data_IF_953016161259
#
_entry.id   IF_953016161259
#
_cell.length_a   1.000
_cell.length_b   1.000
_cell.length_c   1.000
_cell.angle_alpha   90.00
_cell.angle_beta   90.00
_cell.angle_gamma   90.00
#
_symmetry.space_group_name_H-M   'P 1'
#
loop_
_entity.id
_entity.type
_entity.pdbx_description
1 polymer ?
2 polymer ?
3 non-polymer ?
4 non-polymer ?
5 non-polymer ?
6 water ?
#
# COMPACT_ATOMS: atom_id res chain seq x y z
N UNK A 24 -12.50 -34.90 -25.90
CA UNK A 24 -11.08 -34.98 -25.56
C UNK A 24 -10.83 -34.62 -24.11
N UNK A 25 -11.34 -35.45 -23.19
CA UNK A 25 -11.21 -35.17 -21.77
C UNK A 25 -9.75 -35.04 -21.36
N UNK A 26 -8.89 -35.91 -21.90
CA UNK A 26 -7.50 -35.96 -21.46
C UNK A 26 -6.72 -34.73 -21.92
N UNK A 27 -6.92 -34.32 -23.17
CA UNK A 27 -6.23 -33.13 -23.68
C UNK A 27 -6.68 -31.86 -22.95
N UNK A 28 -7.97 -31.76 -22.63
CA UNK A 28 -8.47 -30.58 -21.91
C UNK A 28 -7.96 -30.56 -20.47
N UNK A 29 -7.88 -31.74 -19.83
CA UNK A 29 -7.31 -31.82 -18.49
C UNK A 29 -5.87 -31.35 -18.48
N UNK A 30 -5.11 -31.66 -19.54
CA UNK A 30 -3.74 -31.20 -19.66
C UNK A 30 -3.66 -29.69 -19.87
N UNK A 31 -4.56 -29.14 -20.70
CA UNK A 31 -4.58 -27.70 -20.91
C UNK A 31 -4.81 -26.94 -19.61
N UNK A 32 -5.62 -27.52 -18.72
CA UNK A 32 -5.89 -26.87 -17.44
C UNK A 32 -4.74 -27.06 -16.44
N UNK A 33 -4.37 -28.31 -16.18
CA UNK A 33 -3.48 -28.62 -15.07
C UNK A 33 -2.01 -28.40 -15.39
N UNK A 34 -1.63 -28.34 -16.66
CA UNK A 34 -0.23 -28.16 -17.03
C UNK A 34 -0.03 -26.85 -17.78
N UNK A 35 -0.73 -26.68 -18.90
CA UNK A 35 -0.49 -25.52 -19.76
C UNK A 35 -0.91 -24.24 -19.07
N UNK A 36 -2.19 -24.15 -18.69
CA UNK A 36 -2.70 -22.92 -18.09
C UNK A 36 -2.06 -22.66 -16.73
N UNK A 37 -1.88 -23.71 -15.93
CA UNK A 37 -1.29 -23.53 -14.61
C UNK A 37 0.13 -22.99 -14.70
N UNK A 38 0.90 -23.48 -15.68
CA UNK A 38 2.28 -23.02 -15.84
C UNK A 38 2.33 -21.54 -16.18
N UNK A 39 1.47 -21.09 -17.10
CA UNK A 39 1.40 -19.67 -17.41
C UNK A 39 0.86 -18.87 -16.23
N UNK A 40 -0.11 -19.44 -15.50
CA UNK A 40 -0.72 -18.73 -14.38
C UNK A 40 0.27 -18.42 -13.28
N UNK A 41 1.27 -19.28 -13.07
CA UNK A 41 2.26 -19.10 -12.02
C UNK A 41 3.40 -18.20 -12.43
N UNK A 42 3.55 -17.92 -13.71
CA UNK A 42 4.60 -17.01 -14.15
C UNK A 42 4.29 -15.60 -13.65
N UNK A 43 5.36 -14.86 -13.32
CA UNK A 43 5.13 -13.51 -12.83
C UNK A 43 4.59 -12.57 -13.90
N UNK A 44 4.56 -12.98 -15.18
CA UNK A 44 3.99 -12.14 -16.22
C UNK A 44 2.51 -12.42 -16.43
N UNK A 45 1.89 -13.21 -15.56
CA UNK A 45 0.51 -13.62 -15.81
C UNK A 45 -0.50 -12.54 -15.46
N UNK A 46 -0.18 -11.67 -14.49
CA UNK A 46 -1.23 -10.84 -13.90
C UNK A 46 -1.97 -9.93 -14.89
N UNK A 47 -1.34 -9.35 -15.94
CA UNK A 47 -2.14 -8.51 -16.85
C UNK A 47 -3.16 -9.31 -17.64
N UNK A 48 -3.05 -10.64 -17.68
CA UNK A 48 -3.90 -11.49 -18.48
C UNK A 48 -4.83 -12.36 -17.64
N UNK A 49 -4.89 -12.14 -16.33
CA UNK A 49 -5.67 -12.99 -15.44
C UNK A 49 -7.11 -12.54 -15.29
N UNK A 50 -7.47 -11.35 -15.76
CA UNK A 50 -8.86 -10.92 -15.80
C UNK A 50 -9.08 -10.13 -17.08
N UNK A 51 -10.33 -9.99 -17.52
CA UNK A 51 -10.61 -9.21 -18.73
C UNK A 51 -10.12 -7.76 -18.61
N UNK A 52 -9.77 -7.21 -19.77
CA UNK A 52 -9.45 -5.78 -19.87
C UNK A 52 -10.76 -5.01 -19.74
N UNK A 53 -10.93 -4.33 -18.61
CA UNK A 53 -12.09 -3.49 -18.37
C UNK A 53 -11.76 -2.09 -18.89
N UNK A 54 -12.12 -1.85 -20.16
CA UNK A 54 -11.69 -0.63 -20.82
C UNK A 54 -12.27 0.62 -20.17
N UNK A 55 -13.44 0.51 -19.54
CA UNK A 55 -14.01 1.64 -18.84
C UNK A 55 -13.20 1.95 -17.58
N UNK A 56 -12.96 0.93 -16.76
CA UNK A 56 -12.20 1.13 -15.53
C UNK A 56 -10.78 1.58 -15.82
N UNK A 57 -10.17 1.06 -16.89
CA UNK A 57 -8.79 1.36 -17.23
C UNK A 57 -8.63 2.62 -18.06
N UNK A 58 -9.72 3.31 -18.38
CA UNK A 58 -9.71 4.53 -19.19
C UNK A 58 -9.05 4.27 -20.55
N UNK A 59 -9.49 3.19 -21.20
CA UNK A 59 -9.06 2.84 -22.56
C UNK A 59 -10.24 2.94 -23.52
N UNK A 60 -10.68 4.14 -23.89
CA UNK A 60 -11.91 4.26 -24.71
C UNK A 60 -11.80 3.59 -26.08
N UNK A 61 -10.60 3.41 -26.61
CA UNK A 61 -10.41 2.84 -27.92
C UNK A 61 -10.26 1.32 -27.93
N UNK A 62 -10.26 0.67 -26.76
CA UNK A 62 -9.88 -0.75 -26.70
C UNK A 62 -10.89 -1.63 -27.43
N UNK A 63 -12.18 -1.47 -27.14
CA UNK A 63 -13.19 -2.30 -27.77
C UNK A 63 -13.39 -1.97 -29.24
N UNK A 64 -12.98 -0.78 -29.68
CA UNK A 64 -13.05 -0.45 -31.09
C UNK A 64 -12.00 -1.21 -31.90
N UNK A 65 -10.82 -1.43 -31.31
CA UNK A 65 -9.73 -2.11 -31.99
C UNK A 65 -9.79 -3.61 -31.77
N UNK A 66 -10.09 -4.05 -30.54
CA UNK A 66 -10.13 -5.45 -30.17
C UNK A 66 -11.60 -5.87 -30.14
N UNK A 67 -12.02 -6.68 -31.11
CA UNK A 67 -13.41 -7.09 -31.20
C UNK A 67 -13.71 -8.40 -30.49
N UNK A 68 -12.68 -9.20 -30.19
CA UNK A 68 -12.85 -10.46 -29.47
C UNK A 68 -11.90 -10.45 -28.27
N UNK A 69 -12.33 -9.84 -27.17
CA UNK A 69 -11.49 -9.86 -25.96
C UNK A 69 -11.35 -11.26 -25.42
N UNK A 70 -10.18 -11.54 -24.83
CA UNK A 70 -9.93 -12.85 -24.26
C UNK A 70 -8.81 -12.72 -23.23
N UNK A 71 -8.91 -13.53 -22.17
CA UNK A 71 -7.93 -13.52 -21.09
C UNK A 71 -7.86 -14.90 -20.46
N UNK A 72 -6.81 -15.11 -19.66
CA UNK A 72 -6.59 -16.40 -19.02
C UNK A 72 -7.61 -16.69 -17.91
N UNK A 73 -8.14 -15.64 -17.26
CA UNK A 73 -9.22 -15.85 -16.31
C UNK A 73 -10.46 -16.42 -16.98
N UNK A 74 -10.77 -15.94 -18.18
CA UNK A 74 -11.91 -16.49 -18.91
C UNK A 74 -11.63 -17.91 -19.38
N UNK A 75 -10.41 -18.16 -19.86
CA UNK A 75 -10.01 -19.51 -20.27
C UNK A 75 -10.09 -20.47 -19.08
N UNK A 76 -9.67 -20.01 -17.91
CA UNK A 76 -9.71 -20.84 -16.71
C UNK A 76 -11.13 -21.26 -16.37
N UNK A 77 -12.07 -20.30 -16.36
CA UNK A 77 -13.46 -20.62 -16.05
C UNK A 77 -14.08 -21.52 -17.10
N UNK A 78 -13.70 -21.35 -18.37
CA UNK A 78 -14.24 -22.22 -19.41
C UNK A 78 -13.73 -23.65 -19.27
N UNK A 79 -12.46 -23.81 -18.90
CA UNK A 79 -11.94 -25.15 -18.62
C UNK A 79 -12.59 -25.75 -17.38
N UNK A 80 -12.74 -24.94 -16.31
CA UNK A 80 -13.30 -25.45 -15.06
C UNK A 80 -14.77 -25.85 -15.22
N UNK A 81 -15.49 -25.22 -16.15
CA UNK A 81 -16.91 -25.47 -16.32
C UNK A 81 -17.21 -26.29 -17.56
N UNK A 82 -16.19 -26.91 -18.16
CA UNK A 82 -16.37 -27.83 -19.28
C UNK A 82 -17.05 -27.15 -20.47
N UNK A 83 -16.77 -25.86 -20.68
CA UNK A 83 -17.37 -25.14 -21.80
C UNK A 83 -16.69 -25.42 -23.12
N UNK A 84 -15.50 -26.00 -23.11
CA UNK A 84 -14.82 -26.36 -24.34
C UNK A 84 -15.18 -27.79 -24.76
N UNK A 85 -15.39 -27.97 -26.05
CA UNK A 85 -15.69 -29.29 -26.58
C UNK A 85 -14.44 -30.04 -27.01
N UNK A 86 -13.39 -29.34 -27.43
CA UNK A 86 -12.14 -29.98 -27.80
C UNK A 86 -10.99 -29.04 -27.46
N UNK A 87 -9.78 -29.57 -27.62
CA UNK A 87 -8.58 -28.80 -27.29
C UNK A 87 -8.40 -27.61 -28.23
N UNK A 88 -8.77 -27.77 -29.50
CA UNK A 88 -8.54 -26.71 -30.48
C UNK A 88 -9.31 -25.45 -30.11
N UNK A 89 -10.53 -25.60 -29.58
CA UNK A 89 -11.29 -24.44 -29.12
C UNK A 89 -10.53 -23.69 -28.03
N UNK A 90 -9.93 -24.42 -27.09
CA UNK A 90 -9.18 -23.77 -26.01
C UNK A 90 -7.90 -23.13 -26.53
N UNK A 91 -7.15 -23.84 -27.37
CA UNK A 91 -5.94 -23.28 -27.96
C UNK A 91 -6.25 -22.00 -28.73
N UNK A 92 -7.40 -21.96 -29.41
CA UNK A 92 -7.75 -20.78 -30.18
C UNK A 92 -7.93 -19.56 -29.27
N UNK A 93 -8.49 -19.76 -28.07
CA UNK A 93 -8.67 -18.65 -27.16
C UNK A 93 -7.32 -18.11 -26.66
N UNK A 94 -6.36 -19.00 -26.39
CA UNK A 94 -5.01 -18.55 -26.03
C UNK A 94 -4.43 -17.66 -27.12
N UNK A 95 -4.51 -18.11 -28.38
CA UNK A 95 -3.95 -17.35 -29.49
C UNK A 95 -4.66 -16.01 -29.65
N UNK A 96 -5.99 -15.99 -29.45
CA UNK A 96 -6.71 -14.73 -29.50
C UNK A 96 -6.18 -13.76 -28.44
N UNK A 97 -5.96 -14.26 -27.23
CA UNK A 97 -5.42 -13.42 -26.17
C UNK A 97 -4.07 -12.81 -26.56
N UNK A 98 -3.17 -13.64 -27.09
CA UNK A 98 -1.86 -13.14 -27.48
C UNK A 98 -1.96 -12.13 -28.62
N UNK A 99 -2.74 -12.44 -29.66
CA UNK A 99 -2.86 -11.54 -30.79
C UNK A 99 -3.49 -10.21 -30.39
N UNK A 100 -4.50 -10.25 -29.51
CA UNK A 100 -5.10 -9.01 -29.02
C UNK A 100 -4.05 -8.08 -28.44
N UNK A 101 -3.13 -8.64 -27.64
CA UNK A 101 -2.05 -7.84 -27.06
C UNK A 101 -1.12 -7.30 -28.14
N UNK A 102 -0.77 -8.14 -29.12
CA UNK A 102 0.11 -7.68 -30.19
C UNK A 102 -0.55 -6.61 -31.04
N UNK A 103 -1.86 -6.73 -31.27
CA UNK A 103 -2.57 -5.76 -32.11
C UNK A 103 -2.70 -4.43 -31.38
N UNK A 104 -3.09 -4.46 -30.10
CA UNK A 104 -3.40 -3.22 -29.40
C UNK A 104 -2.14 -2.45 -29.02
N UNK A 105 -1.06 -3.14 -28.73
CA UNK A 105 0.18 -2.50 -28.31
C UNK A 105 1.19 -2.50 -29.45
N UNK A 106 2.31 -1.84 -29.21
CA UNK A 106 3.36 -1.70 -30.20
C UNK A 106 4.48 -2.69 -29.93
N UNK A 107 5.26 -3.05 -30.95
CA UNK A 107 6.49 -3.81 -30.68
C UNK A 107 7.39 -2.99 -29.78
N UNK A 108 8.04 -3.64 -28.83
CA UNK A 108 8.87 -2.94 -27.89
C UNK A 108 8.15 -2.42 -26.66
N UNK A 109 6.82 -2.49 -26.62
CA UNK A 109 6.10 -2.20 -25.39
C UNK A 109 6.42 -3.26 -24.34
N UNK A 110 6.40 -2.84 -23.07
CA UNK A 110 6.70 -3.76 -21.99
C UNK A 110 5.74 -4.95 -21.99
N UNK A 111 4.44 -4.70 -22.23
CA UNK A 111 3.47 -5.78 -22.16
C UNK A 111 3.65 -6.76 -23.31
N UNK A 112 4.19 -6.30 -24.44
CA UNK A 112 4.42 -7.21 -25.56
C UNK A 112 5.57 -8.15 -25.25
N UNK A 113 6.60 -7.66 -24.55
CA UNK A 113 7.67 -8.56 -24.09
C UNK A 113 7.11 -9.66 -23.19
N UNK A 114 6.20 -9.29 -22.27
CA UNK A 114 5.60 -10.30 -21.40
C UNK A 114 4.76 -11.30 -22.19
N UNK A 115 3.97 -10.80 -23.15
CA UNK A 115 3.11 -11.69 -23.93
C UNK A 115 3.93 -12.63 -24.81
N UNK A 116 5.00 -12.13 -25.42
CA UNK A 116 5.83 -12.99 -26.27
C UNK A 116 6.49 -14.09 -25.45
N UNK A 117 6.93 -13.78 -24.23
CA UNK A 117 7.52 -14.80 -23.38
C UNK A 117 6.47 -15.82 -22.95
N UNK A 118 5.27 -15.35 -22.59
CA UNK A 118 4.21 -16.26 -22.20
C UNK A 118 3.80 -17.14 -23.38
N UNK A 119 3.77 -16.59 -24.59
CA UNK A 119 3.39 -17.38 -25.76
C UNK A 119 4.45 -18.44 -26.07
N UNK A 120 5.73 -18.06 -26.02
CA UNK A 120 6.79 -19.04 -26.20
C UNK A 120 6.68 -20.15 -25.16
N UNK A 121 6.41 -19.78 -23.90
CA UNK A 121 6.19 -20.77 -22.86
C UNK A 121 4.98 -21.62 -23.19
N UNK A 122 3.90 -21.00 -23.64
CA UNK A 122 2.70 -21.72 -24.04
C UNK A 122 3.00 -22.75 -25.12
N UNK A 123 3.75 -22.35 -26.16
CA UNK A 123 4.07 -23.26 -27.25
C UNK A 123 4.96 -24.41 -26.80
N UNK A 124 5.79 -24.20 -25.77
CA UNK A 124 6.62 -25.29 -25.27
C UNK A 124 5.78 -26.37 -24.61
N UNK A 125 4.69 -25.99 -23.95
CA UNK A 125 3.82 -26.97 -23.30
C UNK A 125 2.81 -27.56 -24.26
N UNK A 126 2.43 -26.84 -25.32
CA UNK A 126 1.52 -27.42 -26.30
C UNK A 126 2.21 -28.49 -27.15
N UNK A 127 3.55 -28.51 -27.18
CA UNK A 127 4.26 -29.57 -27.89
C UNK A 127 4.01 -30.92 -27.26
N UNK A 128 3.78 -30.96 -25.95
CA UNK A 128 3.64 -32.19 -25.19
C UNK A 128 2.19 -32.55 -24.92
N UNK A 129 1.27 -32.04 -25.74
CA UNK A 129 -0.15 -32.33 -25.57
C UNK A 129 -0.41 -33.80 -25.86
N UNK A 130 -1.16 -34.50 -25.01
CA UNK A 130 -1.42 -35.93 -25.25
C UNK A 130 -2.31 -36.14 -26.47
N UNK A 131 -2.45 -37.40 -26.86
CA UNK A 131 -3.28 -37.76 -28.00
C UNK A 131 -4.53 -38.51 -27.54
N UNK B 26 12.91 34.99 22.74
CA UNK B 26 14.15 34.41 22.24
C UNK B 26 14.29 32.95 22.63
N UNK B 27 13.96 32.65 23.90
CA UNK B 27 13.93 31.26 24.34
C UNK B 27 12.87 30.46 23.58
N UNK B 28 11.75 31.10 23.27
CA UNK B 28 10.71 30.45 22.48
C UNK B 28 11.19 30.15 21.07
N UNK B 29 12.07 30.99 20.53
CA UNK B 29 12.64 30.73 19.21
C UNK B 29 13.55 29.51 19.26
N UNK B 30 14.33 29.35 20.34
CA UNK B 30 15.19 28.18 20.47
C UNK B 30 14.36 26.91 20.62
N UNK B 31 13.23 26.99 21.33
CA UNK B 31 12.37 25.82 21.48
C UNK B 31 11.82 25.36 20.13
N UNK B 32 11.53 26.30 19.24
CA UNK B 32 11.02 25.95 17.92
C UNK B 32 12.15 25.49 17.00
N UNK B 33 13.16 26.34 16.81
CA UNK B 33 14.16 26.13 15.76
C UNK B 33 15.13 24.99 16.08
N UNK B 34 15.36 24.72 17.36
CA UNK B 34 16.40 23.78 17.77
C UNK B 34 15.80 22.55 18.46
N UNK B 35 15.05 22.76 19.54
CA UNK B 35 14.54 21.63 20.31
C UNK B 35 13.48 20.87 19.52
N UNK B 36 12.41 21.55 19.15
CA UNK B 36 11.30 20.86 18.48
C UNK B 36 11.72 20.34 17.10
N UNK B 37 12.52 21.12 16.37
CA UNK B 37 12.99 20.67 15.06
C UNK B 37 13.82 19.39 15.18
N UNK B 38 14.67 19.32 16.21
CA UNK B 38 15.48 18.12 16.42
C UNK B 38 14.59 16.94 16.79
N UNK B 39 13.61 17.17 17.66
CA UNK B 39 12.68 16.10 18.05
C UNK B 39 11.85 15.63 16.86
N UNK B 40 11.50 16.55 15.98
CA UNK B 40 10.64 16.23 14.84
C UNK B 40 11.29 15.22 13.90
N UNK B 41 12.63 15.25 13.78
CA UNK B 41 13.37 14.38 12.87
C UNK B 41 13.72 13.03 13.48
N UNK B 42 13.50 12.83 14.78
CA UNK B 42 13.74 11.53 15.38
C UNK B 42 12.81 10.49 14.78
N UNK B 43 13.32 9.26 14.64
CA UNK B 43 12.54 8.21 13.99
C UNK B 43 11.32 7.79 14.80
N UNK B 44 11.28 8.13 16.08
CA UNK B 44 10.16 7.79 16.96
C UNK B 44 9.20 8.96 17.18
N UNK B 45 9.31 10.02 16.37
CA UNK B 45 8.49 11.20 16.59
C UNK B 45 7.05 11.02 16.14
N UNK B 46 6.81 10.15 15.15
CA UNK B 46 5.51 10.15 14.49
C UNK B 46 4.32 9.90 15.42
N UNK B 47 4.39 9.06 16.46
CA UNK B 47 3.21 8.90 17.33
C UNK B 47 2.85 10.17 18.08
N UNK B 48 3.76 11.13 18.15
CA UNK B 48 3.56 12.35 18.93
C UNK B 48 3.39 13.59 18.06
N UNK B 49 3.25 13.43 16.74
CA UNK B 49 3.15 14.56 15.83
C UNK B 49 1.72 14.99 15.56
N UNK B 50 0.73 14.24 16.04
CA UNK B 50 -0.68 14.57 15.93
C UNK B 50 -1.37 14.28 17.25
N UNK B 51 -2.49 14.94 17.53
CA UNK B 51 -3.26 14.64 18.74
C UNK B 51 -3.75 13.20 18.76
N UNK B 52 -3.85 12.64 19.97
CA UNK B 52 -4.47 11.34 20.15
C UNK B 52 -5.98 11.54 19.98
N UNK B 53 -6.52 11.14 18.83
CA UNK B 53 -7.96 11.19 18.57
C UNK B 53 -8.55 9.87 19.05
N UNK B 54 -8.97 9.85 20.32
CA UNK B 54 -9.37 8.58 20.93
C UNK B 54 -10.60 7.99 20.26
N UNK B 55 -11.45 8.84 19.66
CA UNK B 55 -12.62 8.33 18.95
C UNK B 55 -12.18 7.64 17.66
N UNK B 56 -11.34 8.31 16.87
CA UNK B 56 -10.84 7.70 15.64
C UNK B 56 -9.99 6.47 15.94
N UNK B 57 -9.23 6.51 17.03
CA UNK B 57 -8.35 5.41 17.40
C UNK B 57 -9.05 4.34 18.23
N UNK B 58 -10.34 4.52 18.52
CA UNK B 58 -11.14 3.54 19.27
C UNK B 58 -10.48 3.22 20.61
N UNK B 59 -10.17 4.27 21.36
CA UNK B 59 -9.61 4.18 22.71
C UNK B 59 -10.65 4.64 23.71
N UNK B 60 -11.54 3.77 24.18
CA UNK B 60 -12.69 4.25 24.98
C UNK B 60 -12.30 4.86 26.31
N UNK B 61 -11.10 4.55 26.84
CA UNK B 61 -10.72 5.00 28.17
C UNK B 61 -9.62 6.05 28.17
N UNK B 62 -9.19 6.53 26.99
CA UNK B 62 -8.09 7.48 26.95
C UNK B 62 -8.46 8.80 27.61
N UNK B 63 -9.59 9.38 27.22
CA UNK B 63 -9.99 10.68 27.76
C UNK B 63 -10.42 10.62 29.22
N UNK B 64 -10.84 9.45 29.70
CA UNK B 64 -11.15 9.32 31.12
C UNK B 64 -9.89 9.30 31.97
N UNK B 65 -8.77 8.85 31.40
CA UNK B 65 -7.50 8.79 32.11
C UNK B 65 -6.67 10.04 31.87
N UNK B 66 -6.62 10.49 30.63
CA UNK B 66 -5.83 11.66 30.23
C UNK B 66 -6.77 12.84 30.12
N UNK B 67 -6.67 13.79 31.06
CA UNK B 67 -7.59 14.92 31.08
C UNK B 67 -7.08 16.11 30.28
N UNK B 68 -5.78 16.19 30.02
CA UNK B 68 -5.18 17.26 29.23
C UNK B 68 -4.30 16.65 28.14
N UNK B 69 -4.88 16.26 27.01
CA UNK B 69 -4.06 15.72 25.91
C UNK B 69 -3.13 16.79 25.35
N UNK B 70 -1.97 16.34 24.86
CA UNK B 70 -1.00 17.26 24.28
C UNK B 70 -0.12 16.48 23.32
N UNK B 71 0.34 17.17 22.27
CA UNK B 71 1.18 16.55 21.25
C UNK B 71 2.11 17.59 20.65
N UNK B 72 3.12 17.10 19.92
CA UNK B 72 4.10 17.99 19.30
C UNK B 72 3.51 18.77 18.14
N UNK B 73 2.51 18.23 17.46
CA UNK B 73 1.84 19.00 16.42
C UNK B 73 1.18 20.24 16.98
N UNK B 74 0.55 20.12 18.14
CA UNK B 74 -0.06 21.27 18.80
C UNK B 74 1.01 22.26 19.28
N UNK B 75 2.10 21.74 19.86
CA UNK B 75 3.18 22.60 20.30
C UNK B 75 3.78 23.36 19.12
N UNK B 76 3.96 22.68 17.98
CA UNK B 76 4.53 23.33 16.80
C UNK B 76 3.66 24.50 16.34
N UNK B 77 2.36 24.27 16.24
CA UNK B 77 1.45 25.33 15.79
C UNK B 77 1.40 26.47 16.80
N UNK B 78 1.49 26.15 18.10
CA UNK B 78 1.48 27.21 19.11
C UNK B 78 2.76 28.03 19.05
N UNK B 79 3.91 27.39 18.83
CA UNK B 79 5.15 28.15 18.69
C UNK B 79 5.15 29.00 17.43
N UNK B 80 4.65 28.46 16.31
CA UNK B 80 4.65 29.19 15.06
C UNK B 80 3.70 30.38 15.09
N UNK B 81 2.64 30.33 15.90
CA UNK B 81 1.63 31.38 15.93
C UNK B 81 1.72 32.26 17.17
N UNK B 82 2.84 32.20 17.89
CA UNK B 82 3.11 33.10 19.03
C UNK B 82 2.05 32.95 20.12
N UNK B 83 1.58 31.72 20.33
CA UNK B 83 0.52 31.46 21.29
C UNK B 83 1.01 31.59 22.73
N UNK B 84 2.24 31.14 23.00
CA UNK B 84 2.69 31.01 24.37
C UNK B 84 3.01 32.37 24.99
N UNK B 85 2.72 32.50 26.28
CA UNK B 85 3.13 33.68 27.03
C UNK B 85 4.64 33.70 27.25
N UNK B 86 5.23 32.53 27.48
CA UNK B 86 6.65 32.46 27.80
C UNK B 86 7.14 31.04 27.53
N UNK B 87 8.46 30.85 27.66
CA UNK B 87 9.06 29.55 27.35
C UNK B 87 8.61 28.46 28.31
N UNK B 88 8.41 28.80 29.58
CA UNK B 88 8.03 27.79 30.56
C UNK B 88 6.68 27.17 30.23
N UNK B 89 5.74 27.97 29.72
CA UNK B 89 4.44 27.43 29.31
C UNK B 89 4.62 26.37 28.23
N UNK B 90 5.52 26.60 27.28
CA UNK B 90 5.78 25.63 26.22
C UNK B 90 6.44 24.37 26.78
N UNK B 91 7.43 24.54 27.65
CA UNK B 91 8.08 23.39 28.28
C UNK B 91 7.05 22.53 29.02
N UNK B 92 6.07 23.17 29.66
CA UNK B 92 5.03 22.43 30.36
C UNK B 92 4.20 21.57 29.42
N UNK B 93 3.97 22.04 28.19
CA UNK B 93 3.25 21.22 27.23
C UNK B 93 4.05 19.99 26.84
N UNK B 94 5.37 20.14 26.67
CA UNK B 94 6.23 19.00 26.43
C UNK B 94 6.11 17.98 27.56
N UNK B 95 6.22 18.45 28.80
CA UNK B 95 6.16 17.55 29.96
C UNK B 95 4.81 16.85 30.04
N UNK B 96 3.72 17.57 29.76
CA UNK B 96 2.41 16.97 29.77
C UNK B 96 2.31 15.86 28.72
N UNK B 97 2.84 16.11 27.52
CA UNK B 97 2.84 15.10 26.47
C UNK B 97 3.50 13.81 26.93
N UNK B 98 4.70 13.92 27.50
CA UNK B 98 5.43 12.74 27.96
C UNK B 98 4.69 12.06 29.12
N UNK B 99 4.26 12.85 30.11
CA UNK B 99 3.61 12.28 31.28
C UNK B 99 2.31 11.56 30.91
N UNK B 100 1.54 12.14 29.98
CA UNK B 100 0.33 11.48 29.50
C UNK B 100 0.63 10.07 28.99
N UNK B 101 1.70 9.94 28.21
CA UNK B 101 2.06 8.64 27.66
C UNK B 101 2.40 7.64 28.76
N UNK B 102 3.12 8.09 29.79
CA UNK B 102 3.48 7.22 30.91
C UNK B 102 2.26 6.84 31.73
N UNK B 103 1.30 7.76 31.88
CA UNK B 103 0.12 7.47 32.70
C UNK B 103 -0.78 6.46 32.00
N UNK B 104 -1.01 6.64 30.69
CA UNK B 104 -1.98 5.81 29.98
C UNK B 104 -1.46 4.42 29.67
N UNK B 105 -0.17 4.30 29.35
CA UNK B 105 0.39 3.02 28.92
C UNK B 105 1.12 2.33 30.06
N UNK B 106 1.19 1.01 29.95
CA UNK B 106 1.89 0.21 30.95
C UNK B 106 3.40 0.30 30.71
N UNK B 107 4.19 0.24 31.78
CA UNK B 107 5.65 0.29 31.61
C UNK B 107 6.13 -0.86 30.73
N UNK B 108 7.12 -0.56 29.88
CA UNK B 108 7.66 -1.54 28.96
C UNK B 108 6.92 -1.66 27.65
N UNK B 109 5.78 -0.99 27.50
CA UNK B 109 5.11 -0.95 26.19
C UNK B 109 6.01 -0.26 25.18
N UNK B 110 5.84 -0.66 23.91
CA UNK B 110 6.68 -0.12 22.84
C UNK B 110 6.65 1.40 22.80
N UNK B 111 5.48 2.00 22.99
CA UNK B 111 5.37 3.45 22.89
C UNK B 111 6.07 4.13 24.09
N UNK B 112 6.14 3.46 25.24
CA UNK B 112 6.80 4.07 26.39
C UNK B 112 8.30 4.19 26.14
N UNK B 113 8.89 3.18 25.49
CA UNK B 113 10.30 3.27 25.12
C UNK B 113 10.55 4.35 24.08
N UNK B 114 9.60 4.56 23.16
CA UNK B 114 9.74 5.65 22.20
C UNK B 114 9.66 7.01 22.89
N UNK B 115 8.76 7.15 23.87
CA UNK B 115 8.66 8.40 24.62
C UNK B 115 9.93 8.66 25.42
N UNK B 116 10.50 7.61 26.01
CA UNK B 116 11.74 7.77 26.78
C UNK B 116 12.89 8.21 25.88
N UNK B 117 12.97 7.66 24.66
CA UNK B 117 14.04 8.06 23.75
C UNK B 117 13.87 9.51 23.32
N UNK B 118 12.64 9.93 23.02
CA UNK B 118 12.39 11.32 22.65
C UNK B 118 12.67 12.26 23.82
N UNK B 119 12.30 11.85 25.03
CA UNK B 119 12.49 12.72 26.18
C UNK B 119 13.97 12.88 26.50
N UNK B 120 14.75 11.80 26.37
CA UNK B 120 16.20 11.92 26.52
C UNK B 120 16.77 12.91 25.51
N UNK B 121 16.33 12.82 24.25
CA UNK B 121 16.75 13.80 23.26
C UNK B 121 16.28 15.20 23.62
N UNK B 122 15.04 15.33 24.10
CA UNK B 122 14.51 16.63 24.50
C UNK B 122 15.40 17.29 25.54
N UNK B 123 15.77 16.53 26.59
CA UNK B 123 16.65 17.08 27.61
C UNK B 123 18.06 17.32 27.06
N UNK B 124 18.48 16.52 26.09
CA UNK B 124 19.81 16.70 25.50
C UNK B 124 19.92 18.01 24.73
N UNK B 125 18.84 18.44 24.08
CA UNK B 125 18.86 19.71 23.35
C UNK B 125 18.47 20.90 24.22
N UNK B 126 17.68 20.65 25.28
CA UNK B 126 17.35 21.69 26.24
C UNK B 126 18.58 22.11 27.05
N UNK B 127 19.70 21.40 26.89
CA UNK B 127 20.93 21.71 27.62
C UNK B 127 21.38 23.14 27.37
N UNK B 128 21.20 23.64 26.15
CA UNK B 128 21.70 24.94 25.74
C UNK B 128 20.63 26.02 25.70
N UNK B 129 19.55 25.85 26.44
CA UNK B 129 18.52 26.87 26.50
C UNK B 129 19.06 28.13 27.18
N UNK B 130 18.91 29.32 26.57
CA UNK B 130 19.39 30.61 27.08
C UNK B 130 19.00 30.88 28.54
N UNK C 21 8.66 32.99 6.29
CA UNK C 21 7.32 32.62 6.77
C UNK C 21 7.38 31.69 7.99
N UNK C 22 6.89 32.18 9.13
CA UNK C 22 7.01 31.44 10.38
C UNK C 22 5.93 30.37 10.52
N UNK C 23 4.68 30.69 10.18
CA UNK C 23 3.59 29.72 10.26
C UNK C 23 3.74 28.64 9.20
N UNK C 24 4.68 27.73 9.40
CA UNK C 24 4.94 26.68 8.41
C UNK C 24 3.84 25.64 8.35
N UNK C 25 3.02 25.52 9.40
CA UNK C 25 1.83 24.66 9.31
C UNK C 25 0.83 25.21 8.30
N UNK C 26 0.79 26.54 8.13
CA UNK C 26 -0.16 27.14 7.19
C UNK C 26 0.29 26.93 5.75
N UNK C 27 1.58 27.14 5.46
CA UNK C 27 2.08 26.88 4.11
C UNK C 27 1.91 25.40 3.74
N UNK C 28 2.12 24.51 4.71
CA UNK C 28 1.90 23.09 4.45
C UNK C 28 0.42 22.79 4.21
N UNK C 29 -0.47 23.48 4.92
CA UNK C 29 -1.90 23.32 4.66
C UNK C 29 -2.26 23.83 3.27
N UNK C 30 -1.60 24.90 2.81
CA UNK C 30 -1.82 25.36 1.45
C UNK C 30 -1.32 24.34 0.43
N UNK C 31 -0.13 23.76 0.67
CA UNK C 31 0.37 22.75 -0.25
C UNK C 31 -0.59 21.57 -0.36
N UNK C 32 -1.25 21.22 0.74
CA UNK C 32 -2.20 20.11 0.71
C UNK C 32 -3.52 20.52 0.08
N UNK C 33 -4.08 21.66 0.51
CA UNK C 33 -5.45 21.98 0.12
C UNK C 33 -5.54 22.64 -1.25
N UNK C 34 -4.48 23.31 -1.70
CA UNK C 34 -4.50 24.03 -2.98
C UNK C 34 -3.58 23.38 -4.00
N UNK C 35 -2.30 23.23 -3.67
CA UNK C 35 -1.33 22.73 -4.65
C UNK C 35 -1.60 21.25 -4.97
N UNK C 36 -1.58 20.41 -3.94
CA UNK C 36 -1.73 18.98 -4.17
C UNK C 36 -3.12 18.64 -4.72
N UNK C 37 -4.15 19.31 -4.22
CA UNK C 37 -5.50 19.08 -4.74
C UNK C 37 -5.59 19.42 -6.22
N UNK C 38 -4.96 20.52 -6.63
CA UNK C 38 -4.95 20.89 -8.05
C UNK C 38 -4.19 19.88 -8.89
N UNK C 39 -3.02 19.45 -8.43
CA UNK C 39 -2.25 18.45 -9.17
C UNK C 39 -2.97 17.11 -9.22
N UNK C 40 -3.64 16.74 -8.13
CA UNK C 40 -4.32 15.45 -8.07
C UNK C 40 -5.40 15.34 -9.14
N UNK C 41 -6.02 16.47 -9.50
CA UNK C 41 -7.10 16.49 -10.47
C UNK C 41 -6.59 16.56 -11.90
N UNK C 42 -5.30 16.80 -12.10
CA UNK C 42 -4.74 16.83 -13.44
C UNK C 42 -4.88 15.45 -14.09
N UNK C 43 -5.13 15.46 -15.40
CA UNK C 43 -5.38 14.20 -16.12
C UNK C 43 -4.13 13.33 -16.23
N UNK C 44 -2.95 13.90 -16.04
CA UNK C 44 -1.70 13.16 -16.11
C UNK C 44 -1.09 12.86 -14.74
N UNK C 45 -1.86 13.04 -13.66
CA UNK C 45 -1.32 12.83 -12.33
C UNK C 45 -1.26 11.35 -11.96
N UNK C 46 -2.13 10.53 -12.55
CA UNK C 46 -2.31 9.18 -12.05
C UNK C 46 -1.05 8.31 -12.03
N UNK C 47 -0.09 8.41 -12.96
CA UNK C 47 1.10 7.54 -12.86
C UNK C 47 1.95 7.82 -11.64
N UNK C 48 1.75 8.95 -10.96
CA UNK C 48 2.58 9.35 -9.84
C UNK C 48 1.83 9.26 -8.53
N UNK C 49 0.65 8.66 -8.52
CA UNK C 49 -0.20 8.59 -7.32
C UNK C 49 0.02 7.34 -6.48
N UNK C 50 0.82 6.38 -6.94
CA UNK C 50 1.15 5.19 -6.18
C UNK C 50 2.65 4.93 -6.32
N UNK C 51 3.24 4.22 -5.36
CA UNK C 51 4.66 3.83 -5.50
C UNK C 51 4.85 2.94 -6.71
N UNK C 52 6.03 3.05 -7.33
CA UNK C 52 6.40 2.20 -8.46
C UNK C 52 6.70 0.79 -7.95
N UNK C 53 5.86 -0.17 -8.33
CA UNK C 53 6.06 -1.60 -8.01
C UNK C 53 6.93 -2.19 -9.12
N UNK C 54 8.25 -2.14 -8.93
CA UNK C 54 9.18 -2.48 -9.99
C UNK C 54 9.14 -3.96 -10.36
N UNK C 55 8.81 -4.83 -9.41
CA UNK C 55 8.73 -6.26 -9.73
C UNK C 55 7.52 -6.55 -10.60
N UNK C 56 6.36 -6.07 -10.18
CA UNK C 56 5.12 -6.33 -10.92
C UNK C 56 5.16 -5.69 -12.30
N UNK C 57 5.79 -4.53 -12.42
CA UNK C 57 5.90 -3.80 -13.68
C UNK C 57 7.11 -4.24 -14.51
N UNK C 58 7.89 -5.20 -14.01
CA UNK C 58 9.07 -5.73 -14.69
C UNK C 58 10.09 -4.64 -15.04
N UNK C 59 10.44 -3.85 -14.03
CA UNK C 59 11.47 -2.82 -14.15
C UNK C 59 12.68 -3.25 -13.34
N UNK C 60 13.46 -4.22 -13.80
CA UNK C 60 14.35 -4.96 -12.89
C UNK C 60 15.45 -4.12 -12.23
N UNK C 61 15.82 -2.97 -12.81
CA UNK C 61 16.90 -2.16 -12.27
C UNK C 61 16.42 -0.85 -11.66
N UNK C 62 15.11 -0.75 -11.38
CA UNK C 62 14.54 0.52 -10.92
C UNK C 62 15.09 0.91 -9.55
N UNK C 63 15.05 -0.01 -8.58
CA UNK C 63 15.50 0.33 -7.23
C UNK C 63 17.01 0.47 -7.16
N UNK C 64 17.74 -0.03 -8.15
CA UNK C 64 19.18 0.21 -8.23
C UNK C 64 19.49 1.61 -8.73
N UNK C 65 18.69 2.12 -9.67
CA UNK C 65 18.91 3.46 -10.20
C UNK C 65 18.27 4.51 -9.32
N UNK C 66 17.07 4.25 -8.81
CA UNK C 66 16.32 5.21 -8.00
C UNK C 66 16.51 4.82 -6.54
N UNK C 67 17.28 5.63 -5.81
CA UNK C 67 17.59 5.32 -4.42
C UNK C 67 16.62 5.96 -3.43
N UNK C 68 15.88 6.99 -3.83
CA UNK C 68 14.90 7.64 -2.97
C UNK C 68 13.57 7.66 -3.70
N UNK C 69 12.80 6.57 -3.64
CA UNK C 69 11.51 6.54 -4.32
C UNK C 69 10.55 7.56 -3.70
N UNK C 70 9.68 8.11 -4.54
CA UNK C 70 8.73 9.10 -4.07
C UNK C 70 7.55 9.13 -5.02
N UNK C 71 6.36 9.38 -4.46
CA UNK C 71 5.14 9.47 -5.23
C UNK C 71 4.19 10.44 -4.52
N UNK C 72 3.17 10.88 -5.26
CA UNK C 72 2.22 11.86 -4.73
C UNK C 72 1.31 11.26 -3.66
N UNK C 73 1.04 9.95 -3.74
CA UNK C 73 0.28 9.31 -2.67
C UNK C 73 1.01 9.37 -1.35
N UNK C 74 2.34 9.17 -1.38
CA UNK C 74 3.12 9.28 -0.15
C UNK C 74 3.18 10.72 0.34
N UNK C 75 3.38 11.67 -0.57
CA UNK C 75 3.38 13.08 -0.18
C UNK C 75 2.05 13.46 0.44
N UNK C 76 0.94 12.97 -0.13
CA UNK C 76 -0.38 13.33 0.38
C UNK C 76 -0.56 12.87 1.83
N UNK C 77 -0.28 11.60 2.11
CA UNK C 77 -0.45 11.12 3.48
C UNK C 77 0.54 11.78 4.44
N UNK C 78 1.72 12.18 3.95
CA UNK C 78 2.65 12.92 4.79
C UNK C 78 2.12 14.30 5.13
N UNK C 79 1.48 14.97 4.16
CA UNK C 79 0.85 16.26 4.44
C UNK C 79 -0.33 16.12 5.38
N UNK C 80 -1.15 15.08 5.19
CA UNK C 80 -2.33 14.90 6.01
C UNK C 80 -1.98 14.55 7.45
N UNK C 81 -0.84 13.92 7.67
CA UNK C 81 -0.49 13.41 8.99
C UNK C 81 0.66 14.17 9.65
N UNK C 82 0.94 15.39 9.19
CA UNK C 82 1.87 16.30 9.85
C UNK C 82 3.29 15.71 9.91
N UNK C 83 3.74 15.16 8.78
CA UNK C 83 5.08 14.60 8.71
C UNK C 83 6.14 15.67 8.48
N UNK C 84 5.83 16.69 7.69
CA UNK C 84 6.84 17.65 7.24
C UNK C 84 7.10 18.74 8.28
N UNK C 85 8.36 19.14 8.40
CA UNK C 85 8.71 20.26 9.26
C UNK C 85 8.34 21.60 8.63
N UNK C 86 8.60 21.78 7.34
CA UNK C 86 8.26 23.01 6.65
C UNK C 86 7.88 22.71 5.21
N UNK C 87 7.48 23.76 4.49
CA UNK C 87 7.04 23.60 3.11
C UNK C 87 8.17 23.17 2.19
N UNK C 88 9.41 23.61 2.43
CA UNK C 88 10.50 23.26 1.53
C UNK C 88 10.80 21.75 1.54
N UNK C 89 10.64 21.11 2.70
CA UNK C 89 10.79 19.66 2.78
C UNK C 89 9.76 18.96 1.89
N UNK C 90 8.52 19.45 1.87
CA UNK C 90 7.53 18.87 0.98
C UNK C 90 7.88 19.16 -0.47
N UNK C 91 8.26 20.40 -0.79
CA UNK C 91 8.68 20.76 -2.14
C UNK C 91 9.84 19.88 -2.58
N UNK C 92 10.73 19.54 -1.65
CA UNK C 92 11.87 18.67 -1.97
C UNK C 92 11.41 17.28 -2.40
N UNK C 93 10.34 16.77 -1.79
CA UNK C 93 9.81 15.46 -2.18
C UNK C 93 9.19 15.51 -3.58
N UNK C 94 8.48 16.58 -3.91
CA UNK C 94 7.97 16.74 -5.27
C UNK C 94 9.10 16.71 -6.29
N UNK C 95 10.16 17.49 -6.04
CA UNK C 95 11.28 17.54 -6.98
C UNK C 95 11.96 16.18 -7.11
N UNK C 96 12.09 15.45 -6.00
CA UNK C 96 12.64 14.09 -6.09
C UNK C 96 11.78 13.20 -6.97
N UNK C 97 10.45 13.30 -6.83
CA UNK C 97 9.53 12.52 -7.65
C UNK C 97 9.75 12.79 -9.12
N UNK C 98 9.83 14.07 -9.51
CA UNK C 98 10.01 14.42 -10.91
C UNK C 98 11.37 13.97 -11.44
N UNK C 99 12.44 14.23 -10.68
CA UNK C 99 13.78 13.87 -11.13
C UNK C 99 13.94 12.36 -11.26
N UNK C 100 13.35 11.59 -10.35
CA UNK C 100 13.38 10.13 -10.48
C UNK C 100 12.86 9.70 -11.84
N UNK C 101 11.75 10.30 -12.28
CA UNK C 101 11.16 9.95 -13.57
C UNK C 101 12.10 10.34 -14.72
N UNK C 102 12.73 11.50 -14.63
CA UNK C 102 13.65 11.94 -15.68
C UNK C 102 14.90 11.07 -15.73
N UNK C 103 15.38 10.62 -14.57
CA UNK C 103 16.61 9.83 -14.52
C UNK C 103 16.38 8.43 -15.09
N UNK C 104 15.30 7.77 -14.66
CA UNK C 104 15.09 6.38 -15.03
C UNK C 104 14.64 6.22 -16.46
N UNK C 105 13.85 7.15 -16.97
CA UNK C 105 13.30 7.04 -18.31
C UNK C 105 14.12 7.89 -19.28
N UNK C 106 13.83 7.74 -20.56
CA UNK C 106 14.50 8.44 -21.64
C UNK C 106 13.73 9.71 -21.99
N UNK C 107 14.42 10.72 -22.53
CA UNK C 107 13.71 11.94 -22.96
C UNK C 107 12.72 11.63 -24.07
N UNK C 108 11.55 12.26 -24.00
CA UNK C 108 10.51 12.03 -24.98
C UNK C 108 9.60 10.86 -24.67
N UNK C 109 9.87 10.09 -23.63
CA UNK C 109 8.94 9.03 -23.23
C UNK C 109 7.60 9.64 -22.83
N UNK C 110 6.53 8.87 -23.05
CA UNK C 110 5.19 9.35 -22.72
C UNK C 110 5.09 9.78 -21.27
N UNK C 111 5.69 9.01 -20.36
CA UNK C 111 5.59 9.33 -18.95
C UNK C 111 6.41 10.57 -18.61
N UNK C 112 7.48 10.84 -19.36
CA UNK C 112 8.28 12.04 -19.12
C UNK C 112 7.52 13.29 -19.54
N UNK C 113 6.82 13.23 -20.69
CA UNK C 113 5.96 14.34 -21.09
C UNK C 113 4.90 14.62 -20.05
N UNK C 114 4.41 13.58 -19.37
CA UNK C 114 3.43 13.78 -18.30
C UNK C 114 4.08 14.39 -17.06
N UNK C 115 5.29 13.95 -16.71
CA UNK C 115 5.98 14.51 -15.56
C UNK C 115 6.34 15.98 -15.78
N UNK C 116 6.75 16.33 -17.00
CA UNK C 116 7.10 17.71 -17.29
C UNK C 116 5.90 18.63 -17.15
N UNK C 117 4.72 18.17 -17.58
CA UNK C 117 3.52 18.99 -17.45
C UNK C 117 3.13 19.18 -15.99
N UNK C 118 3.21 18.12 -15.18
CA UNK C 118 2.90 18.27 -13.75
C UNK C 118 3.90 19.18 -13.06
N UNK C 119 5.19 19.07 -13.42
CA UNK C 119 6.19 19.90 -12.77
C UNK C 119 6.01 21.37 -13.14
N UNK C 120 5.71 21.65 -14.41
CA UNK C 120 5.42 23.03 -14.82
C UNK C 120 4.23 23.58 -14.05
N UNK C 121 3.16 22.79 -13.93
CA UNK C 121 2.01 23.21 -13.13
C UNK C 121 2.38 23.35 -11.66
N UNK C 122 3.17 22.41 -11.14
CA UNK C 122 3.60 22.48 -9.74
C UNK C 122 4.38 23.76 -9.46
N UNK C 123 5.38 24.06 -10.29
CA UNK C 123 6.18 25.27 -10.07
C UNK C 123 5.34 26.53 -10.29
N UNK C 124 4.30 26.42 -11.11
CA UNK C 124 3.38 27.54 -11.32
C UNK C 124 2.62 27.87 -10.05
N UNK C 125 2.22 26.86 -9.27
CA UNK C 125 1.36 27.08 -8.12
C UNK C 125 2.13 27.40 -6.85
N UNK C 126 3.37 26.92 -6.68
CA UNK C 126 4.14 27.26 -5.50
C UNK C 126 4.59 28.70 -5.47
N UNK C 127 4.53 29.41 -6.62
CA UNK C 127 4.82 30.84 -6.64
C UNK C 127 3.84 31.64 -5.79
N UNK C 128 2.64 31.12 -5.55
CA UNK C 128 1.56 31.83 -4.90
C UNK C 128 1.47 31.54 -3.41
N UNK C 129 2.55 31.10 -2.79
CA UNK C 129 2.55 30.82 -1.34
C UNK C 129 2.39 32.09 -0.52
N UNK D 21 -13.96 -29.61 -5.54
CA UNK D 21 -14.70 -28.98 -6.65
C UNK D 21 -13.82 -28.51 -7.79
N UNK D 22 -14.20 -28.84 -9.02
CA UNK D 22 -13.44 -28.39 -10.18
C UNK D 22 -13.60 -26.89 -10.42
N UNK D 23 -14.73 -26.31 -9.99
CA UNK D 23 -15.04 -24.91 -10.29
C UNK D 23 -14.36 -24.02 -9.24
N UNK D 24 -13.04 -23.85 -9.41
CA UNK D 24 -12.24 -23.18 -8.39
C UNK D 24 -12.39 -21.66 -8.44
N UNK D 25 -12.57 -21.09 -9.63
CA UNK D 25 -12.86 -19.66 -9.70
C UNK D 25 -14.11 -19.32 -8.88
N UNK D 26 -15.13 -20.16 -8.96
CA UNK D 26 -16.35 -19.96 -8.18
C UNK D 26 -16.07 -20.07 -6.69
N UNK D 27 -15.26 -21.05 -6.28
CA UNK D 27 -14.90 -21.19 -4.87
C UNK D 27 -14.18 -19.95 -4.36
N UNK D 28 -13.31 -19.37 -5.19
CA UNK D 28 -12.62 -18.16 -4.78
C UNK D 28 -13.59 -16.98 -4.64
N UNK D 29 -14.63 -16.94 -5.48
CA UNK D 29 -15.64 -15.90 -5.34
C UNK D 29 -16.40 -16.03 -4.01
N UNK D 30 -16.73 -17.25 -3.60
CA UNK D 30 -17.34 -17.43 -2.29
C UNK D 30 -16.39 -17.05 -1.17
N UNK D 31 -15.09 -17.32 -1.33
CA UNK D 31 -14.12 -16.89 -0.34
C UNK D 31 -14.10 -15.38 -0.20
N UNK D 32 -14.29 -14.67 -1.31
CA UNK D 32 -14.32 -13.21 -1.27
C UNK D 32 -15.65 -12.70 -0.72
N UNK D 33 -16.77 -13.22 -1.24
CA UNK D 33 -18.07 -12.64 -0.99
C UNK D 33 -18.67 -13.07 0.35
N UNK D 34 -18.24 -14.19 0.90
CA UNK D 34 -18.83 -14.72 2.13
C UNK D 34 -17.81 -14.74 3.26
N UNK D 35 -16.69 -15.42 3.05
CA UNK D 35 -15.72 -15.60 4.12
C UNK D 35 -15.02 -14.28 4.45
N UNK D 36 -14.36 -13.69 3.45
CA UNK D 36 -13.59 -12.48 3.70
C UNK D 36 -14.49 -11.31 4.09
N UNK D 37 -15.66 -11.19 3.46
CA UNK D 37 -16.59 -10.12 3.81
C UNK D 37 -17.00 -10.20 5.27
N UNK D 38 -17.27 -11.42 5.76
CA UNK D 38 -17.63 -11.61 7.16
C UNK D 38 -16.46 -11.30 8.09
N UNK D 39 -15.26 -11.79 7.75
CA UNK D 39 -14.09 -11.56 8.58
C UNK D 39 -13.71 -10.09 8.62
N UNK D 40 -13.84 -9.38 7.50
CA UNK D 40 -13.44 -7.98 7.44
C UNK D 40 -14.22 -7.12 8.42
N UNK D 41 -15.49 -7.46 8.67
CA UNK D 41 -16.33 -6.65 9.53
C UNK D 41 -16.21 -7.00 11.01
N UNK D 42 -15.51 -8.09 11.34
CA UNK D 42 -15.33 -8.46 12.73
C UNK D 42 -14.54 -7.39 13.47
N UNK D 43 -14.86 -7.23 14.76
CA UNK D 43 -14.25 -6.18 15.56
C UNK D 43 -12.75 -6.40 15.80
N UNK D 44 -12.26 -7.63 15.62
CA UNK D 44 -10.85 -7.96 15.80
C UNK D 44 -10.09 -8.04 14.48
N UNK D 45 -10.70 -7.60 13.38
CA UNK D 45 -10.08 -7.74 12.07
C UNK D 45 -9.01 -6.69 11.81
N UNK D 46 -9.15 -5.50 12.39
CA UNK D 46 -8.34 -4.36 11.95
C UNK D 46 -6.83 -4.54 12.06
N UNK D 47 -6.25 -5.26 13.04
CA UNK D 47 -4.78 -5.41 13.04
C UNK D 47 -4.24 -6.18 11.85
N UNK D 48 -5.10 -6.88 11.11
CA UNK D 48 -4.67 -7.72 10.00
C UNK D 48 -5.09 -7.16 8.65
N UNK D 49 -5.57 -5.92 8.61
CA UNK D 49 -6.07 -5.34 7.37
C UNK D 49 -5.00 -4.56 6.59
N UNK D 50 -3.83 -4.36 7.15
CA UNK D 50 -2.74 -3.68 6.45
C UNK D 50 -1.45 -4.47 6.68
N UNK D 51 -0.48 -4.34 5.78
CA UNK D 51 0.82 -4.97 6.03
C UNK D 51 1.46 -4.40 7.29
N UNK D 52 2.20 -5.25 7.99
CA UNK D 52 2.97 -4.83 9.17
C UNK D 52 4.15 -3.99 8.71
N UNK D 53 4.14 -2.70 9.03
CA UNK D 53 5.27 -1.82 8.76
C UNK D 53 6.20 -1.91 9.97
N UNK D 54 7.12 -2.88 9.93
CA UNK D 54 7.96 -3.18 11.09
C UNK D 54 8.94 -2.07 11.41
N UNK D 55 9.37 -1.32 10.39
CA UNK D 55 10.30 -0.21 10.64
C UNK D 55 9.59 0.91 11.38
N UNK D 56 8.43 1.32 10.88
CA UNK D 56 7.67 2.38 11.53
C UNK D 56 7.22 1.96 12.93
N UNK D 57 6.85 0.70 13.09
CA UNK D 57 6.35 0.22 14.37
C UNK D 57 7.46 -0.22 15.33
N UNK D 58 8.72 -0.15 14.90
CA UNK D 58 9.85 -0.51 15.74
C UNK D 58 9.68 -1.92 16.28
N UNK D 59 9.46 -2.87 15.37
CA UNK D 59 9.33 -4.26 15.77
C UNK D 59 10.63 -4.96 15.47
N UNK D 60 11.46 -5.24 16.47
CA UNK D 60 12.78 -5.80 16.20
C UNK D 60 12.70 -7.21 15.63
N UNK D 61 13.51 -7.45 14.60
CA UNK D 61 13.66 -8.76 13.98
C UNK D 61 12.37 -9.27 13.33
N UNK D 62 11.39 -8.41 13.07
CA UNK D 62 10.15 -8.90 12.46
C UNK D 62 10.42 -9.54 11.11
N UNK D 63 11.13 -8.84 10.23
CA UNK D 63 11.43 -9.39 8.91
C UNK D 63 12.47 -10.49 8.98
N UNK D 64 13.27 -10.50 10.05
CA UNK D 64 14.23 -11.58 10.28
C UNK D 64 13.52 -12.86 10.69
N UNK D 65 12.34 -12.74 11.29
CA UNK D 65 11.58 -13.89 11.79
C UNK D 65 10.42 -14.25 10.88
N UNK D 66 9.73 -13.25 10.35
CA UNK D 66 8.56 -13.45 9.49
C UNK D 66 9.03 -13.35 8.05
N UNK D 67 9.10 -14.49 7.38
CA UNK D 67 9.64 -14.55 6.03
C UNK D 67 8.60 -14.43 4.94
N UNK D 68 7.33 -14.68 5.26
CA UNK D 68 6.22 -14.53 4.32
C UNK D 68 5.18 -13.64 4.98
N UNK D 69 5.34 -12.32 4.88
CA UNK D 69 4.33 -11.44 5.45
C UNK D 69 3.02 -11.59 4.70
N UNK D 70 1.91 -11.42 5.43
CA UNK D 70 0.59 -11.55 4.82
C UNK D 70 -0.43 -10.81 5.67
N UNK D 71 -1.44 -10.26 5.01
CA UNK D 71 -2.51 -9.53 5.68
C UNK D 71 -3.78 -9.67 4.84
N UNK D 72 -4.93 -9.35 5.46
CA UNK D 72 -6.20 -9.49 4.76
C UNK D 72 -6.36 -8.48 3.64
N UNK D 73 -5.74 -7.30 3.75
CA UNK D 73 -5.77 -6.35 2.65
C UNK D 73 -5.13 -6.91 1.39
N UNK D 74 -4.02 -7.62 1.54
CA UNK D 74 -3.37 -8.27 0.40
C UNK D 74 -4.22 -9.41 -0.13
N UNK D 75 -4.80 -10.22 0.77
CA UNK D 75 -5.68 -11.30 0.36
C UNK D 75 -6.88 -10.76 -0.39
N UNK D 76 -7.45 -9.66 0.09
CA UNK D 76 -8.63 -9.06 -0.54
C UNK D 76 -8.35 -8.65 -1.98
N UNK D 77 -7.26 -7.91 -2.20
CA UNK D 77 -6.96 -7.47 -3.56
C UNK D 77 -6.61 -8.66 -4.47
N UNK D 78 -5.99 -9.71 -3.92
CA UNK D 78 -5.72 -10.90 -4.71
C UNK D 78 -7.00 -11.63 -5.09
N UNK D 79 -7.98 -11.68 -4.19
CA UNK D 79 -9.28 -12.27 -4.52
C UNK D 79 -10.02 -11.41 -5.54
N UNK D 80 -9.97 -10.08 -5.36
CA UNK D 80 -10.70 -9.18 -6.26
C UNK D 80 -10.15 -9.21 -7.68
N UNK D 81 -8.86 -9.49 -7.84
CA UNK D 81 -8.22 -9.40 -9.14
C UNK D 81 -7.80 -10.75 -9.71
N UNK D 82 -8.38 -11.84 -9.19
CA UNK D 82 -8.21 -13.18 -9.76
C UNK D 82 -6.74 -13.62 -9.76
N UNK D 83 -6.08 -13.40 -8.62
CA UNK D 83 -4.68 -13.80 -8.47
C UNK D 83 -4.55 -15.31 -8.24
N UNK D 84 -5.41 -15.88 -7.39
CA UNK D 84 -5.23 -17.24 -6.91
C UNK D 84 -5.58 -18.28 -7.97
N UNK D 85 -4.82 -19.38 -7.97
CA UNK D 85 -5.12 -20.52 -8.82
C UNK D 85 -6.31 -21.32 -8.30
N UNK D 86 -6.36 -21.55 -6.99
CA UNK D 86 -7.46 -22.30 -6.41
C UNK D 86 -7.72 -21.80 -4.99
N UNK D 87 -8.78 -22.34 -4.38
CA UNK D 87 -9.18 -21.90 -3.05
C UNK D 87 -8.12 -22.22 -2.01
N UNK D 88 -7.37 -23.31 -2.20
CA UNK D 88 -6.37 -23.71 -1.23
C UNK D 88 -5.25 -22.68 -1.08
N UNK D 89 -4.83 -22.06 -2.19
CA UNK D 89 -3.81 -21.00 -2.08
C UNK D 89 -4.30 -19.85 -1.24
N UNK D 90 -5.57 -19.48 -1.39
CA UNK D 90 -6.10 -18.37 -0.59
C UNK D 90 -6.17 -18.76 0.88
N UNK D 91 -6.65 -19.96 1.16
CA UNK D 91 -6.70 -20.46 2.54
C UNK D 91 -5.31 -20.49 3.14
N UNK D 92 -4.30 -20.85 2.34
CA UNK D 92 -2.92 -20.89 2.83
C UNK D 92 -2.44 -19.50 3.23
N UNK D 93 -2.84 -18.46 2.48
CA UNK D 93 -2.46 -17.11 2.83
C UNK D 93 -3.10 -16.67 4.15
N UNK D 94 -4.37 -17.03 4.37
CA UNK D 94 -5.00 -16.80 5.66
C UNK D 94 -4.23 -17.48 6.78
N UNK D 95 -3.89 -18.76 6.58
CA UNK D 95 -3.16 -19.50 7.61
C UNK D 95 -1.79 -18.87 7.87
N UNK D 96 -1.11 -18.42 6.82
CA UNK D 96 0.16 -17.73 7.01
C UNK D 96 -0.01 -16.46 7.84
N UNK D 97 -1.05 -15.69 7.56
CA UNK D 97 -1.31 -14.47 8.32
C UNK D 97 -1.45 -14.77 9.81
N UNK D 98 -2.28 -15.77 10.15
CA UNK D 98 -2.45 -16.15 11.55
C UNK D 98 -1.15 -16.70 12.14
N UNK D 99 -0.48 -17.57 11.40
CA UNK D 99 0.75 -18.21 11.90
C UNK D 99 1.84 -17.18 12.18
N UNK D 100 1.97 -16.18 11.30
CA UNK D 100 2.91 -15.09 11.54
C UNK D 100 2.65 -14.45 12.90
N UNK D 101 1.37 -14.21 13.21
CA UNK D 101 1.02 -13.58 14.47
C UNK D 101 1.40 -14.47 15.65
N UNK D 102 1.14 -15.77 15.54
CA UNK D 102 1.49 -16.70 16.61
C UNK D 102 3.01 -16.85 16.77
N UNK D 103 3.75 -16.83 15.67
CA UNK D 103 5.20 -17.01 15.76
C UNK D 103 5.87 -15.77 16.34
N UNK D 104 5.49 -14.58 15.86
CA UNK D 104 6.21 -13.39 16.28
C UNK D 104 5.84 -12.96 17.70
N UNK D 105 4.59 -13.14 18.10
CA UNK D 105 4.12 -12.67 19.39
C UNK D 105 4.09 -13.80 20.42
N UNK D 106 4.02 -13.41 21.68
CA UNK D 106 4.00 -14.42 22.72
C UNK D 106 2.56 -14.84 23.03
N UNK D 107 2.37 -16.08 23.49
CA UNK D 107 1.02 -16.53 23.85
C UNK D 107 0.42 -15.64 24.93
N UNK D 108 -0.88 -15.38 24.80
CA UNK D 108 -1.58 -14.52 25.74
C UNK D 108 -1.51 -13.04 25.42
N UNK D 109 -0.73 -12.63 24.42
CA UNK D 109 -0.76 -11.24 23.98
C UNK D 109 -2.13 -10.88 23.44
N UNK D 110 -2.49 -9.60 23.58
CA UNK D 110 -3.79 -9.14 23.11
C UNK D 110 -3.98 -9.45 21.63
N UNK D 111 -2.94 -9.24 20.82
CA UNK D 111 -3.08 -9.46 19.39
C UNK D 111 -3.22 -10.95 19.08
N UNK D 112 -2.64 -11.81 19.93
CA UNK D 112 -2.78 -13.25 19.72
C UNK D 112 -4.20 -13.70 20.02
N UNK D 113 -4.78 -13.18 21.11
CA UNK D 113 -6.17 -13.52 21.42
C UNK D 113 -7.13 -13.01 20.34
N UNK D 114 -6.80 -11.90 19.69
CA UNK D 114 -7.63 -11.43 18.58
C UNK D 114 -7.47 -12.33 17.37
N UNK D 115 -6.25 -12.76 17.08
CA UNK D 115 -6.02 -13.67 15.96
C UNK D 115 -6.69 -15.03 16.18
N UNK D 116 -6.66 -15.52 17.43
CA UNK D 116 -7.29 -16.81 17.72
C UNK D 116 -8.81 -16.76 17.53
N UNK D 117 -9.44 -15.66 17.98
CA UNK D 117 -10.88 -15.54 17.77
C UNK D 117 -11.22 -15.40 16.30
N UNK D 118 -10.44 -14.60 15.57
CA UNK D 118 -10.65 -14.43 14.14
C UNK D 118 -10.45 -15.74 13.39
N UNK D 119 -9.47 -16.54 13.82
CA UNK D 119 -9.19 -17.81 13.16
C UNK D 119 -10.34 -18.80 13.36
N UNK D 120 -10.90 -18.85 14.57
CA UNK D 120 -12.04 -19.71 14.83
C UNK D 120 -13.21 -19.35 13.93
N UNK D 121 -13.50 -18.06 13.80
CA UNK D 121 -14.56 -17.63 12.88
C UNK D 121 -14.22 -18.00 11.44
N UNK D 122 -12.95 -17.82 11.05
CA UNK D 122 -12.53 -18.18 9.69
C UNK D 122 -12.80 -19.65 9.40
N UNK D 123 -12.41 -20.54 10.31
CA UNK D 123 -12.63 -21.97 10.08
C UNK D 123 -14.12 -22.32 10.07
N UNK D 124 -14.94 -21.60 10.85
CA UNK D 124 -16.38 -21.84 10.80
C UNK D 124 -16.95 -21.49 9.43
N UNK D 125 -16.46 -20.41 8.81
CA UNK D 125 -17.10 -19.96 7.60
C UNK D 125 -16.64 -20.75 6.38
N UNK D 126 -15.41 -21.28 6.38
CA UNK D 126 -15.02 -22.13 5.26
C UNK D 126 -15.72 -23.48 5.33
N UNK D 127 -16.20 -23.87 6.51
CA UNK D 127 -17.01 -25.09 6.63
C UNK D 127 -18.34 -24.95 5.90
N UNK D 128 -18.84 -23.71 5.77
CA UNK D 128 -20.17 -23.49 5.23
C UNK D 128 -20.14 -23.16 3.74
N UNK D 129 -19.03 -23.45 3.07
CA UNK D 129 -18.93 -23.23 1.64
C UNK D 129 -19.77 -24.28 0.89
N UNK D 130 -20.23 -23.95 -0.32
CA UNK D 130 -21.17 -24.84 -1.01
C UNK D 130 -20.58 -26.20 -1.37
N UNK D 131 -21.46 -27.18 -1.48
CA UNK D 131 -21.14 -28.58 -1.79
C UNK D 131 -19.92 -29.09 -1.04
N UNK E 2 -7.53 3.34 -10.01
CA UNK E 2 -6.60 4.23 -9.34
C UNK E 2 -5.70 3.53 -8.32
N UNK E 4 -4.15 -0.72 -6.99
CA UNK E 4 -3.97 -2.17 -7.18
C UNK E 4 -3.81 -2.54 -8.66
N UNK E 5 -4.50 -3.61 -9.06
CA UNK E 5 -4.34 -4.14 -10.42
C UNK E 5 -4.64 -3.09 -11.47
N UNK E 6 -5.73 -2.34 -11.29
CA UNK E 6 -6.12 -1.34 -12.28
C UNK E 6 -5.00 -0.33 -12.51
N UNK E 7 -4.47 0.24 -11.42
CA UNK E 7 -3.37 1.19 -11.57
C UNK E 7 -2.15 0.55 -12.21
N UNK E 8 -1.81 -0.68 -11.79
CA UNK E 8 -0.66 -1.39 -12.36
C UNK E 8 -0.81 -1.64 -13.86
N UNK E 10 -2.65 -0.02 -16.12
CA UNK E 10 -2.56 1.29 -16.76
C UNK E 10 -1.09 1.72 -16.83
N UNK E 12 1.53 -0.20 -16.66
CA UNK E 12 2.21 -1.10 -17.59
C UNK E 12 2.00 -0.70 -19.05
N UNK E 13 0.75 -0.39 -19.39
CA UNK E 13 0.42 -0.01 -20.76
C UNK E 13 1.06 1.32 -21.15
N UNK E 14 1.35 2.18 -20.16
CA UNK E 14 1.99 3.45 -20.44
C UNK E 14 3.41 3.27 -20.96
N UNK E 15 4.06 2.16 -20.63
CA UNK E 15 5.40 1.89 -21.14
C UNK E 15 5.34 0.99 -22.38
N UNK F 2 -8.31 3.38 9.89
CA UNK F 2 -8.23 2.07 9.25
C UNK F 2 -7.01 2.00 8.34
N UNK F 4 -2.96 4.21 7.31
CA UNK F 4 -1.91 5.21 7.55
C UNK F 4 -1.59 5.42 9.04
N UNK F 5 -1.47 6.69 9.42
CA UNK F 5 -1.07 7.05 10.78
C UNK F 5 -2.03 6.45 11.81
N UNK F 6 -3.34 6.57 11.57
CA UNK F 6 -4.32 6.05 12.51
C UNK F 6 -4.13 4.55 12.75
N UNK F 7 -4.04 3.76 11.68
CA UNK F 7 -3.84 2.32 11.82
C UNK F 7 -2.52 2.00 12.53
N UNK F 8 -1.44 2.66 12.12
CA UNK F 8 -0.13 2.45 12.74
C UNK F 8 -0.17 2.80 14.22
N UNK F 10 -2.76 2.69 16.29
CA UNK F 10 -3.48 1.66 17.04
C UNK F 10 -2.66 0.38 17.17
N UNK F 12 0.57 0.21 17.32
CA UNK F 12 1.57 0.53 18.32
C UNK F 12 0.99 0.43 19.72
N UNK F 13 -0.19 1.01 19.92
CA UNK F 13 -0.83 0.96 21.24
C UNK F 13 -1.29 -0.45 21.59
N UNK F 14 -1.59 -1.27 20.59
CA UNK F 14 -1.98 -2.65 20.85
C UNK F 14 -0.81 -3.45 21.42
N UNK F 15 0.40 -3.15 20.95
CA UNK F 15 1.58 -3.92 21.33
C UNK F 15 2.08 -3.50 22.71
#
# INVERSE_FOLDING_TARGET
QGPLGSSTNPPPPETSNPNKPKRQTNQLQYLLRVVLKTLWKHQFAWPFQQPVDAVKLNLPDYYKIIKTPMDMGTIKKRLENNYYWNAQECIQDFNTMFTNCYIYNKPGDDIVLMAEALEKLFLQKINELPTEEPEFPGRLERPHRD
QGPLGSSTNPPPPETSNPNKPKRQTNQLQYLLRVVLKTLWKHQFAWPFQQPVDAVKLNLPDYYKIIKTPMDMGTIKKRLENNYYWNAQECIQDFNTMFTNCYIYNKPGDDIVLMAEALEKLFLQKINELPTEEPEFPGRLERPHRD
QGPLGSSTNPPPPETSNPNKPKRQTNQLQYLLRVVLKTLWKHQFAWPFQQPVDAVKLNLPDYYKIIKTPMDMGTIKKRLENNYYWNAQECIQDFNTMFTNCYIYNKPGDDIVLMAEALEKLFLQKINELPTEEPEFPGRLERPHRD
QGPLGSSTNPPPPETSNPNKPKRQTNQLQYLLRVVLKTLWKHQFAWPFQQPVDAVKLNLPDYYKIIKTPMDMGTIKKRLENNYYWNAQECIQDFNTMFTNCYIYNKPGDDIVLMAEALEKLFLQKINELPTEEPEFPGRLERPHRD
XWXNWCWLXRXLLLRX
XWXNWCWLXRXLLLRX
#
